data_IF_987084665481
#
_entry.id   IF_987084665481
#
_cell.length_a   1.000
_cell.length_b   1.000
_cell.length_c   1.000
_cell.angle_alpha   90.00
_cell.angle_beta   90.00
_cell.angle_gamma   90.00
#
_symmetry.space_group_name_H-M   'P 1'
#
loop_
_entity.id
_entity.type
_entity.pdbx_description
1 polymer ?
#
# COMPACT_ATOMS: atom_id res chain seq x y z
N UNK A 1 8.20 -26.36 -11.19
CA UNK A 1 6.75 -26.07 -11.71
C UNK A 1 6.55 -24.68 -11.38
N UNK A 2 6.42 -23.74 -12.36
CA UNK A 2 6.08 -22.60 -11.73
C UNK A 2 5.16 -21.73 -12.70
N UNK A 3 4.20 -20.75 -12.22
CA UNK A 3 3.25 -19.95 -12.88
C UNK A 3 3.63 -18.42 -12.93
N UNK A 4 3.42 -17.98 -14.51
CA UNK A 4 3.51 -16.97 -14.11
C UNK A 4 2.22 -16.00 -14.68
N UNK A 5 2.13 -14.80 -14.68
CA UNK A 5 0.95 -13.86 -14.98
C UNK A 5 1.53 -13.39 -16.20
N UNK A 6 0.59 -13.49 -17.14
CA UNK A 6 0.92 -12.27 -18.11
C UNK A 6 -0.21 -11.09 -18.66
N UNK A 7 -0.23 -9.91 -18.73
CA UNK A 7 -1.28 -8.99 -18.76
C UNK A 7 -1.05 -9.00 -20.75
N UNK A 8 -2.14 -8.29 -21.28
CA UNK A 8 -2.78 -8.18 -22.44
C UNK A 8 -3.78 -7.10 -22.31
N UNK A 9 -3.36 -5.75 -23.27
CA UNK A 9 -4.37 -4.97 -23.89
C UNK A 9 -5.03 -4.75 -25.22
N UNK A 10 -6.37 -5.34 -25.11
CA UNK A 10 -7.19 -4.95 -26.41
C UNK A 10 -7.35 -3.58 -26.41
N UNK A 11 -6.69 -2.78 -27.65
CA UNK A 11 -6.93 -1.68 -27.69
C UNK A 11 -8.09 -1.64 -28.94
N UNK A 12 -9.29 -0.08 -29.12
CA UNK A 12 -10.59 -0.35 -29.26
C UNK A 12 -10.05 -0.95 -31.20
N UNK A 13 -8.92 0.00 -31.65
CA UNK A 13 -8.33 -0.66 -32.97
C UNK A 13 -8.16 -2.14 -33.61
N UNK A 14 -8.74 -2.82 -32.42
CA UNK A 14 -8.25 -4.56 -32.44
C UNK A 14 -7.00 -4.67 -32.48
N UNK A 15 -6.07 -3.91 -31.90
CA UNK A 15 -4.66 -4.77 -31.80
C UNK A 15 -4.37 -4.86 -30.35
N UNK A 16 -3.83 -5.99 -29.88
CA UNK A 16 -3.10 -6.36 -29.16
C UNK A 16 -1.59 -6.26 -28.89
N UNK A 17 -2.08 -5.46 -27.48
CA UNK A 17 -0.47 -5.11 -26.98
C UNK A 17 -0.36 -5.70 -25.53
N UNK A 18 1.38 -6.45 -25.20
CA UNK A 18 1.54 -6.79 -24.01
C UNK A 18 2.00 -6.05 -23.25
N UNK A 19 1.40 -6.11 -21.93
CA UNK A 19 1.62 -5.28 -20.58
C UNK A 19 2.85 -5.90 -19.67
N UNK A 20 4.09 -5.30 -20.30
CA UNK A 20 5.15 -6.04 -19.14
C UNK A 20 4.68 -6.02 -17.23
N UNK A 21 5.43 -6.87 -16.98
CA UNK A 21 4.79 -7.12 -15.60
C UNK A 21 5.21 -5.91 -14.73
N UNK A 22 6.61 -4.83 -14.48
CA UNK A 22 7.06 -3.98 -14.63
C UNK A 22 6.10 -2.51 -14.09
N UNK A 23 5.28 -2.89 -15.96
CA UNK A 23 4.27 -1.44 -16.26
C UNK A 23 3.17 -2.07 -15.42
N UNK A 24 2.72 -2.96 -15.20
CA UNK A 24 1.64 -3.68 -14.88
C UNK A 24 1.66 -2.98 -12.86
N UNK A 25 2.68 -4.04 -12.25
CA UNK A 25 3.17 -3.56 -11.08
C UNK A 25 2.87 -2.26 -10.60
N UNK A 26 4.10 -1.24 -11.62
CA UNK A 26 4.03 0.32 -11.30
C UNK A 26 2.56 0.82 -11.40
N UNK A 27 1.70 0.75 -12.36
CA UNK A 27 0.45 1.30 -12.44
C UNK A 27 -0.79 1.01 -10.87
N UNK A 28 -0.31 -0.55 -10.79
CA UNK A 28 -1.32 -0.59 -9.37
C UNK A 28 -0.87 0.17 -8.38
N UNK A 29 0.51 0.37 -8.38
CA UNK A 29 1.12 1.15 -7.22
C UNK A 29 1.16 2.88 -7.31
N UNK A 30 0.21 2.83 -8.56
CA UNK A 30 0.72 4.48 -8.38
C UNK A 30 1.87 5.42 -8.79
N UNK A 31 2.89 4.32 -9.53
CA UNK A 31 4.42 4.91 -9.38
C UNK A 31 4.55 5.08 -11.23
N UNK A 32 3.69 4.27 -11.71
CA UNK A 32 3.85 4.06 -13.64
C UNK A 32 2.39 4.93 -14.42
N UNK A 33 2.61 5.12 -15.29
CA UNK A 33 1.46 5.61 -16.10
C UNK A 33 1.26 5.20 -17.62
N UNK A 34 0.78 5.12 -18.18
CA UNK A 34 0.38 4.84 -19.91
C UNK A 34 -0.18 5.83 -20.24
N UNK A 35 0.15 6.95 -20.77
CA UNK A 35 -0.55 8.22 -21.71
C UNK A 35 -1.16 7.92 -22.80
N UNK A 36 -0.81 7.13 -23.54
CA UNK A 36 -1.47 6.28 -24.82
C UNK A 36 -3.05 5.93 -24.15
N UNK A 37 -3.16 5.80 -23.08
CA UNK A 37 -4.05 5.51 -22.93
C UNK A 37 -5.07 6.26 -21.80
N UNK A 38 -4.66 7.72 -21.36
CA UNK A 38 -4.74 8.89 -20.87
C UNK A 38 -6.48 8.99 -21.14
N UNK A 39 -7.26 8.67 -19.91
CA UNK A 39 -8.78 9.33 -20.36
C UNK A 39 -9.54 8.21 -20.75
N UNK A 40 -9.05 7.03 -21.35
CA UNK A 40 -9.60 5.80 -21.75
C UNK A 40 -9.83 4.66 -20.87
N UNK A 41 -10.73 3.91 -20.92
CA UNK A 41 -10.79 2.44 -20.24
C UNK A 41 -10.88 1.46 -21.26
N UNK A 42 -9.86 0.80 -20.95
CA UNK A 42 -9.03 -0.24 -21.75
C UNK A 42 -9.54 -1.89 -21.43
N UNK A 43 -9.52 -3.13 -22.27
CA UNK A 43 -9.72 -4.19 -22.14
C UNK A 43 -8.58 -4.94 -21.48
N UNK A 44 -8.41 -5.55 -20.71
CA UNK A 44 -7.52 -6.26 -20.23
C UNK A 44 -7.46 -7.64 -19.97
N UNK A 45 -6.77 -8.02 -20.37
CA UNK A 45 -6.32 -9.66 -20.36
C UNK A 45 -5.41 -10.37 -19.06
N UNK A 46 -5.85 -10.50 -18.08
CA UNK A 46 -4.91 -11.65 -17.64
C UNK A 46 -5.20 -12.94 -17.60
N UNK A 47 -3.65 -13.71 -17.90
CA UNK A 47 -3.89 -15.14 -18.20
C UNK A 47 -2.72 -15.68 -17.64
N UNK A 48 -3.03 -16.69 -17.23
CA UNK A 48 -2.26 -17.66 -15.83
C UNK A 48 -1.83 -18.80 -16.67
N UNK A 49 -0.31 -18.73 -16.85
CA UNK A 49 0.47 -19.68 -17.74
C UNK A 49 0.85 -20.73 -16.54
N UNK A 50 0.78 -22.15 -17.13
CA UNK A 50 1.71 -22.94 -15.66
C UNK A 50 3.16 -23.17 -16.88
N UNK A 51 4.04 -23.01 -16.33
CA UNK A 51 5.26 -23.40 -17.31
C UNK A 51 6.29 -24.26 -16.43
N UNK A 52 6.83 -25.19 -17.26
CA UNK A 52 7.21 -26.20 -17.07
C UNK A 52 8.93 -26.25 -17.17
N UNK A 53 10.02 -26.39 -17.02
CA UNK A 53 11.26 -25.82 -17.13
C UNK A 53 11.50 -24.74 -18.07
N UNK A 54 11.00 -23.73 -17.24
CA UNK A 54 11.00 -22.31 -17.75
C UNK A 54 10.03 -21.76 -19.08
N UNK A 55 9.32 -23.14 -19.70
CA UNK A 55 8.87 -22.61 -20.58
C UNK A 55 7.43 -22.82 -20.82
N UNK A 56 6.17 -22.15 -21.31
CA UNK A 56 4.76 -22.43 -21.22
C UNK A 56 4.21 -23.49 -21.57
N UNK A 57 3.87 -24.50 -20.70
CA UNK A 57 2.88 -25.76 -20.85
C UNK A 57 1.66 -25.53 -20.95
N UNK A 58 0.69 -24.76 -20.50
CA UNK A 58 -0.52 -24.75 -20.68
C UNK A 58 -1.40 -22.91 -19.68
N UNK A 59 -2.37 -22.77 -20.60
CA UNK A 59 -2.98 -21.62 -19.65
C UNK A 59 -4.02 -22.41 -18.74
N UNK A 60 -3.80 -21.99 -17.56
CA UNK A 60 -4.54 -23.03 -16.29
C UNK A 60 -5.90 -21.68 -16.21
N UNK A 61 -5.95 -19.99 -16.44
CA UNK A 61 -6.88 -19.36 -16.23
C UNK A 61 -6.99 -18.20 -16.88
N UNK A 62 -7.84 -17.39 -17.80
CA UNK A 62 -8.01 -16.25 -18.22
C UNK A 62 -9.14 -15.35 -17.73
N UNK A 63 -8.81 -14.31 -17.46
CA UNK A 63 -9.37 -13.25 -16.82
C UNK A 63 -9.61 -11.96 -17.53
N UNK A 64 -10.80 -11.57 -18.03
CA UNK A 64 -10.86 -10.38 -18.74
C UNK A 64 -11.10 -9.50 -17.56
N UNK A 65 -10.69 -7.71 -17.70
CA UNK A 65 -10.90 -7.12 -16.61
C UNK A 65 -10.87 -5.21 -17.48
N UNK A 66 -11.60 -4.93 -17.17
CA UNK A 66 -11.34 -3.36 -17.32
C UNK A 66 -10.43 -2.64 -16.56
N UNK A 67 -9.66 -1.80 -17.22
CA UNK A 67 -8.91 -0.91 -16.32
C UNK A 67 -9.50 0.75 -17.01
N UNK A 68 -9.47 1.55 -16.65
CA UNK A 68 -9.69 2.76 -16.17
C UNK A 68 -8.83 4.15 -16.42
N UNK A 69 -8.32 4.50 -16.79
CA UNK A 69 -7.77 5.35 -16.88
C UNK A 69 -7.51 6.28 -16.68
N UNK A 70 -6.75 7.82 -15.55
CA UNK A 70 -7.08 9.25 -15.59
C UNK A 70 -6.41 10.11 -16.26
N UNK A 71 -6.97 11.30 -16.47
CA UNK A 71 -6.15 11.78 -17.29
C UNK A 71 -4.36 12.00 -17.59
N UNK A 72 -3.77 11.25 -16.89
CA UNK A 72 -2.53 11.73 -16.75
C UNK A 72 -1.83 10.34 -17.38
N UNK A 73 -2.80 9.69 -17.70
CA UNK A 73 -2.64 7.84 -18.18
C UNK A 73 -2.58 6.84 -16.85
N UNK A 74 -2.91 7.31 -15.21
CA UNK A 74 -2.43 6.61 -14.50
C UNK A 74 -4.13 5.75 -14.20
N UNK A 75 -3.39 4.23 -13.26
CA UNK A 75 -4.89 3.69 -13.55
C UNK A 75 -5.42 3.93 -12.05
N UNK A 76 -7.09 4.59 -12.56
CA UNK A 76 -8.14 4.60 -11.50
C UNK A 76 -8.36 3.42 -10.77
N UNK A 77 -7.58 3.40 -9.75
CA UNK A 77 -8.43 2.50 -8.72
C UNK A 77 -9.67 2.80 -7.54
N UNK A 78 -11.02 2.39 -8.35
CA UNK A 78 -12.00 2.29 -7.47
C UNK A 78 -11.74 1.78 -6.45
N UNK A 79 -12.39 2.53 -5.05
CA UNK A 79 -11.90 1.85 -4.00
C UNK A 79 -13.34 0.47 -3.97
N UNK A 80 -12.56 -1.07 -3.97
CA UNK A 80 -13.05 -2.10 -4.08
C UNK A 80 -13.82 -2.34 -2.65
N UNK A 81 -15.14 -1.93 -2.43
CA UNK A 81 -15.78 -2.53 -1.50
C UNK A 81 -15.71 -4.27 -1.03
N UNK A 82 -14.53 -4.80 -0.28
CA UNK A 82 -14.82 -6.06 -0.17
C UNK A 82 -16.06 -6.35 1.11
N UNK A 83 -16.72 -5.89 1.13
CA UNK A 83 -17.76 -6.05 2.31
C UNK A 83 -18.48 -7.07 1.79
N UNK A 84 -19.02 -7.84 0.35
CA UNK A 84 -20.05 -9.16 0.35
C UNK A 84 -18.98 -10.03 0.31
N UNK A 85 -17.57 -10.07 0.32
CA UNK A 85 -16.39 -10.91 0.38
C UNK A 85 -16.37 -11.45 1.83
N UNK A 86 -16.32 -11.36 2.50
CA UNK A 86 -16.39 -11.59 3.96
C UNK A 86 -17.31 -11.53 4.39
N UNK A 87 -19.06 -11.22 3.84
CA UNK A 87 -19.86 -11.88 4.32
C UNK A 87 -20.23 -13.38 4.40
N UNK A 88 -19.59 -13.84 5.24
CA UNK A 88 -19.53 -15.13 5.69
C UNK A 88 -21.43 -15.36 5.78
N UNK A 89 -21.93 -16.14 4.97
CA UNK A 89 -23.61 -16.69 5.76
C UNK A 89 -23.34 -16.74 6.96
N UNK A 90 -23.92 -16.37 7.46
CA UNK A 90 -24.24 -16.28 8.83
C UNK A 90 -24.70 -17.56 9.08
N UNK A 91 -24.53 -18.17 10.02
CA UNK A 91 -25.27 -19.97 9.70
C UNK A 91 -26.33 -19.73 10.52
N UNK A 92 -27.55 -18.84 9.81
CA UNK A 92 -28.94 -18.68 9.88
C UNK A 92 -29.27 -20.53 9.80
N UNK A 93 -30.24 -20.78 10.91
CA UNK A 93 -31.40 -21.79 10.34
C UNK A 93 -32.43 -20.88 9.82
N UNK A 94 -32.66 -20.04 9.09
CA UNK A 94 -33.19 -19.77 8.24
C UNK A 94 -33.92 -20.24 6.91
N UNK A 95 -34.76 -20.48 6.37
CA UNK A 95 -35.26 -21.05 5.37
C UNK A 95 -34.96 -20.05 3.79
N UNK A 96 -34.28 -18.99 4.34
CA UNK A 96 -34.85 -17.90 3.24
C UNK A 96 -33.09 -17.50 2.84
N UNK A 97 -32.45 -17.91 1.80
CA UNK A 97 -30.87 -17.41 1.03
C UNK A 97 -30.90 -16.08 1.12
N UNK A 98 -30.10 -15.07 1.63
CA UNK A 98 -29.79 -13.78 1.20
C UNK A 98 -29.11 -13.68 -0.09
N UNK A 99 -30.00 -13.30 -1.05
CA UNK A 99 -29.24 -13.29 -2.48
C UNK A 99 -28.75 -12.11 -2.67
N UNK A 100 -28.91 -10.88 -2.02
CA UNK A 100 -27.86 -9.42 -1.95
C UNK A 100 -26.37 -9.52 -2.40
N UNK A 101 -25.67 -10.46 -1.41
CA UNK A 101 -24.21 -10.85 -2.03
C UNK A 101 -23.93 -11.23 -3.27
N UNK A 102 -24.63 -12.28 -4.02
CA UNK A 102 -24.52 -12.72 -5.18
C UNK A 102 -25.33 -11.61 -6.25
N UNK A 103 -26.04 -11.09 -5.98
CA UNK A 103 -26.30 -9.91 -6.89
C UNK A 103 -25.79 -8.61 -6.94
N UNK A 104 -25.25 -7.98 -5.77
CA UNK A 104 -24.03 -7.53 -5.84
C UNK A 104 -22.64 -7.76 -6.62
N UNK A 105 -22.13 -8.74 -6.36
CA UNK A 105 -20.65 -9.72 -6.67
C UNK A 105 -20.99 -9.67 -8.59
N UNK A 106 -22.47 -10.28 -9.35
CA UNK A 106 -22.62 -10.25 -10.26
C UNK A 106 -23.01 -9.00 -11.31
N UNK A 107 -22.91 -7.49 -10.16
CA UNK A 107 -23.21 -6.16 -10.75
C UNK A 107 -21.81 -5.82 -10.96
N UNK A 108 -20.92 -6.01 -10.07
CA UNK A 108 -19.96 -5.48 -9.76
C UNK A 108 -18.72 -6.70 -10.92
N UNK A 109 -18.93 -7.99 -10.83
CA UNK A 109 -18.38 -8.47 -12.24
C UNK A 109 -18.72 -7.78 -13.33
N UNK A 110 -19.94 -7.66 -13.72
CA UNK A 110 -20.44 -6.91 -15.45
C UNK A 110 -20.28 -5.93 -15.38
N UNK A 111 -19.62 -4.86 -14.16
CA UNK A 111 -18.89 -3.69 -14.35
C UNK A 111 -17.80 -3.45 -14.97
N UNK A 112 -16.75 -4.77 -13.96
CA UNK A 112 -15.54 -4.37 -14.68
C UNK A 112 -14.90 -6.05 -14.98
N UNK A 113 -15.70 -7.31 -15.38
CA UNK A 113 -15.09 -7.99 -16.14
C UNK A 113 -15.89 -7.92 -17.22
N UNK A 114 -15.25 -8.59 -18.11
CA UNK A 114 -15.52 -9.16 -19.26
C UNK A 114 -14.70 -10.26 -19.82
N UNK A 115 -16.46 -11.34 -20.71
CA UNK A 115 -15.50 -12.27 -20.92
C UNK A 115 -14.90 -12.98 -22.34
N UNK A 116 -13.22 -13.47 -21.92
CA UNK A 116 -12.70 -13.42 -22.90
C UNK A 116 -13.07 -14.71 -23.91
N UNK A 117 -13.48 -14.06 -25.27
CA UNK A 117 -13.97 -15.15 -26.38
C UNK A 117 -12.87 -15.84 -26.36
N UNK A 118 -12.89 -16.94 -27.21
CA UNK A 118 -12.06 -18.01 -27.93
C UNK A 118 -11.33 -17.63 -28.99
N UNK A 119 -11.88 -16.62 -29.83
CA UNK A 119 -10.83 -15.88 -30.47
C UNK A 119 -9.93 -14.55 -30.25
N UNK A 120 -10.05 -14.55 -28.98
CA UNK A 120 -8.98 -13.26 -28.34
C UNK A 120 -8.24 -14.31 -27.69
N UNK A 121 -8.55 -15.73 -27.05
CA UNK A 121 -7.68 -16.82 -26.16
C UNK A 121 -6.66 -17.29 -27.39
N UNK A 122 -7.35 -17.61 -28.82
CA UNK A 122 -6.65 -17.77 -29.82
C UNK A 122 -5.74 -17.13 -29.95
N UNK A 123 -5.50 -15.52 -30.20
CA UNK A 123 -4.49 -14.62 -30.61
C UNK A 123 -3.74 -14.75 -29.84
N UNK A 124 -4.22 -14.73 -28.26
CA UNK A 124 -2.78 -14.98 -26.76
C UNK A 124 -1.81 -16.27 -26.87
N UNK A 125 -2.84 -16.77 -27.44
CA UNK A 125 -2.09 -18.40 -27.37
C UNK A 125 -0.85 -18.63 -28.78
N UNK A 126 -1.35 -18.11 -29.59
CA UNK A 126 -0.22 -17.59 -30.11
C UNK A 126 0.80 -17.11 -30.27
N UNK A 127 0.56 -15.87 -29.11
CA UNK A 127 1.60 -14.71 -28.56
C UNK A 127 2.60 -15.76 -28.07
N UNK A 128 1.71 -16.77 -27.32
CA UNK A 128 2.38 -17.16 -25.84
C UNK A 128 3.20 -18.44 -26.58
N UNK A 129 2.46 -19.20 -27.72
CA UNK A 129 2.95 -20.80 -28.32
C UNK A 129 3.36 -20.02 -29.80
N UNK A 130 4.12 -19.47 -30.62
CA UNK A 130 4.44 -18.60 -31.80
C UNK A 130 4.64 -19.59 -32.78
N UNK A 131 4.98 -20.80 -31.79
CA UNK A 131 5.71 -22.32 -33.27
C UNK A 131 4.31 -23.26 -33.11
N UNK A 132 3.19 -22.96 -32.94
CA UNK A 132 1.96 -23.61 -33.08
C UNK A 132 1.05 -22.90 -33.73
N UNK A 133 1.55 -21.61 -33.97
CA UNK A 133 0.18 -20.57 -34.75
C UNK A 133 0.57 -20.75 -35.94
N UNK A 134 -0.65 -20.31 -37.16
CA UNK A 134 -0.50 -20.53 -38.41
C UNK A 134 -0.38 -19.06 -38.59
N UNK A 135 -0.94 -18.00 -37.69
CA UNK A 135 -0.46 -16.43 -38.27
C UNK A 135 0.08 -16.19 -36.61
N UNK A 136 0.93 -15.13 -37.22
CA UNK A 136 1.84 -14.36 -35.68
C UNK A 136 1.64 -12.80 -35.65
N UNK A 137 0.52 -12.28 -34.52
CA UNK A 137 0.33 -11.03 -34.56
C UNK A 137 1.60 -10.21 -34.04
N UNK A 138 1.93 -8.89 -34.72
CA UNK A 138 3.30 -8.90 -33.44
C UNK A 138 2.72 -7.88 -32.66
N UNK A 139 2.78 -8.56 -31.57
CA UNK A 139 2.71 -8.07 -30.76
C UNK A 139 3.69 -6.94 -29.69
N UNK A 140 3.40 -5.69 -29.41
CA UNK A 140 4.38 -4.72 -28.91
C UNK A 140 4.28 -4.41 -27.77
N UNK A 141 4.67 -4.28 -26.76
CA UNK A 141 4.77 -3.57 -25.57
C UNK A 141 4.23 -2.69 -25.19
N UNK A 142 3.73 -2.24 -24.40
CA UNK A 142 3.28 -1.24 -23.98
C UNK A 142 4.44 0.03 -23.00
N UNK A 143 4.48 0.97 -23.28
CA UNK A 143 5.02 1.68 -22.98
C UNK A 143 5.10 2.64 -21.39
N UNK A 144 5.20 2.08 -20.18
CA UNK A 144 5.40 3.26 -18.97
C UNK A 144 5.98 4.50 -18.83
N UNK A 145 5.71 5.18 -17.88
CA UNK A 145 6.54 6.28 -17.93
C UNK A 145 7.84 6.50 -16.40
N UNK A 146 7.81 5.00 -15.94
CA UNK A 146 8.86 5.04 -14.78
C UNK A 146 9.66 4.58 -14.91
N UNK A 147 10.52 5.34 -14.40
CA UNK A 147 12.04 4.65 -14.07
C UNK A 147 12.15 3.82 -14.26
N UNK A 148 12.74 2.76 -15.39
CA UNK A 148 13.23 1.46 -15.14
C UNK A 148 14.68 1.03 -13.47
N UNK A 149 13.72 0.33 -12.45
CA UNK A 149 14.41 0.36 -11.59
C UNK A 149 15.19 -1.50 -12.08
N UNK A 150 16.07 -1.43 -10.88
CA UNK A 150 16.16 -2.90 -11.12
C UNK A 150 15.44 -3.67 -10.48
N UNK A 151 15.33 -5.01 -10.34
CA UNK A 151 14.24 -5.86 -10.51
C UNK A 151 14.78 -6.30 -8.65
N UNK A 152 14.23 -6.44 -7.67
CA UNK A 152 14.55 -6.99 -6.30
C UNK A 152 14.27 -8.57 -6.86
N UNK A 153 15.78 -9.10 -6.54
CA UNK A 153 15.72 -10.25 -6.60
C UNK A 153 14.65 -11.20 -6.08
N UNK A 154 13.95 -12.54 -6.05
CA UNK A 154 13.75 -13.48 -4.71
C UNK A 154 14.42 -13.69 -3.37
N UNK A 155 15.65 -13.62 -3.07
CA UNK A 155 16.69 -13.73 -3.09
C UNK A 155 16.88 -12.12 -2.10
N UNK A 156 16.75 -10.93 -2.50
CA UNK A 156 16.53 -9.89 -2.23
C UNK A 156 15.79 -9.85 -1.37
N UNK A 157 14.49 -10.14 -1.75
CA UNK A 157 12.82 -10.21 -1.51
C UNK A 157 12.63 -10.63 0.51
N UNK A 158 13.17 -11.95 0.02
CA UNK A 158 13.13 -12.39 0.78
C UNK A 158 14.44 -11.99 2.51
N UNK A 159 15.06 -11.15 2.06
CA UNK A 159 16.16 -10.68 2.83
C UNK A 159 15.41 -9.41 3.35
N UNK A 160 14.80 -8.74 2.34
CA UNK A 160 14.45 -7.55 3.13
C UNK A 160 13.49 -7.55 4.05
N UNK A 161 12.68 -8.93 3.32
CA UNK A 161 11.09 -9.19 4.31
C UNK A 161 11.66 -9.61 6.20
N UNK A 162 13.15 -10.23 6.25
CA UNK A 162 13.61 -10.69 6.93
C UNK A 162 13.88 -9.63 7.78
N UNK A 163 14.49 -8.56 7.20
CA UNK A 163 15.07 -7.49 8.44
C UNK A 163 13.60 -6.62 8.49
N UNK A 164 12.47 -6.58 7.30
CA UNK A 164 11.58 -5.54 8.24
C UNK A 164 11.27 -6.68 9.42
N UNK A 165 10.83 -8.16 9.04
CA UNK A 165 10.15 -8.37 10.64
C UNK A 165 10.99 -8.40 11.83
N UNK A 166 12.51 -8.37 11.92
CA UNK A 166 13.92 -8.22 12.74
C UNK A 166 13.22 -6.51 13.25
N UNK A 167 13.07 -5.58 12.65
CA UNK A 167 12.79 -4.26 13.05
C UNK A 167 12.10 -4.13 13.81
N UNK A 168 10.66 -4.49 13.10
CA UNK A 168 9.49 -4.49 13.93
C UNK A 168 9.09 -5.20 15.11
N UNK A 169 9.85 -6.46 15.17
CA UNK A 169 9.94 -7.21 16.66
C UNK A 169 10.83 -5.74 18.02
N UNK A 170 12.20 -5.82 16.74
CA UNK A 170 13.05 -5.12 17.80
C UNK A 170 12.14 -3.72 18.33
N UNK A 171 11.33 -3.16 17.48
CA UNK A 171 11.15 -1.58 17.87
C UNK A 171 10.30 -2.28 19.04
N UNK A 172 8.73 -2.90 18.81
CA UNK A 172 8.03 -3.82 19.60
C UNK A 172 8.75 -4.17 21.10
N UNK A 173 9.93 -4.95 21.41
CA UNK A 173 10.37 -5.22 22.49
C UNK A 173 11.02 -3.83 23.35
N UNK A 174 11.83 -3.20 22.61
CA UNK A 174 12.29 -2.05 22.83
C UNK A 174 11.09 -0.92 23.65
N UNK A 175 10.03 -0.64 23.22
CA UNK A 175 8.85 -0.23 23.76
C UNK A 175 8.23 -0.46 24.80
N UNK A 176 8.27 -1.77 25.34
CA UNK A 176 8.28 -2.28 26.53
C UNK A 176 9.23 -2.66 27.44
N UNK A 177 10.74 -2.03 27.23
CA UNK A 177 11.11 -1.73 28.49
C UNK A 177 11.21 -0.57 29.46
N UNK A 178 11.22 -0.76 30.81
CA UNK A 178 11.16 0.26 31.52
C UNK A 178 12.12 1.32 31.52
N UNK A 179 12.02 2.63 31.94
CA UNK A 179 13.64 3.34 32.04
C UNK A 179 14.86 2.83 32.90
N UNK A 180 14.91 1.56 33.79
CA UNK A 180 16.01 1.55 33.85
C UNK A 180 16.46 0.39 32.87
N UNK A 181 15.57 -0.39 32.57
CA UNK A 181 16.21 -1.58 31.05
C UNK A 181 16.84 -0.83 30.04
N UNK A 182 16.16 -0.04 29.47
CA UNK A 182 16.24 0.71 28.84
C UNK A 182 17.93 1.48 29.17
N UNK A 183 18.54 2.16 30.45
CA UNK A 183 19.64 2.57 30.74
C UNK A 183 20.63 1.23 30.63
N UNK A 184 20.17 -0.07 31.02
CA UNK A 184 20.98 -1.25 30.96
C UNK A 184 21.56 -1.39 29.57
N UNK A 185 20.14 -1.74 29.02
CA UNK A 185 20.70 -2.03 27.54
C UNK A 185 21.80 -1.36 26.65
N UNK A 186 21.43 -0.04 26.84
CA UNK A 186 21.89 1.23 25.89
C UNK A 186 23.66 1.18 26.28
N UNK A 187 23.68 0.56 27.59
CA UNK A 187 25.56 0.20 27.91
C UNK A 187 25.60 -1.12 27.59
N UNK A 188 25.20 -2.45 27.31
CA UNK A 188 25.55 -3.44 26.88
C UNK A 188 25.35 -3.09 25.26
N UNK A 189 24.21 -2.26 24.82
CA UNK A 189 24.73 -2.00 23.19
C UNK A 189 26.30 -1.75 22.91
N UNK A 190 26.33 -0.52 23.66
CA UNK A 190 27.56 0.34 23.57
C UNK A 190 28.93 -0.80 23.91
N UNK A 191 28.72 -1.80 24.99
CA UNK A 191 30.03 -2.53 24.89
C UNK A 191 29.97 -3.63 23.75
N UNK A 192 28.46 -4.39 23.29
CA UNK A 192 28.77 -4.95 22.06
C UNK A 192 29.27 -3.93 21.05
N UNK A 193 29.09 -2.96 20.55
CA UNK A 193 29.91 -1.86 19.42
C UNK A 193 31.43 -2.35 19.46
N UNK A 194 31.96 -2.37 20.60
CA UNK A 194 33.38 -2.18 20.91
C UNK A 194 33.95 -3.66 21.08
N UNK A 195 33.28 -4.98 20.64
CA UNK A 195 33.48 -6.44 20.74
C UNK A 195 33.16 -6.59 19.48
N UNK A 196 32.13 -6.62 18.62
CA UNK A 196 31.92 -6.90 17.33
C UNK A 196 31.90 -5.68 16.25
N UNK A 197 32.99 -5.65 15.61
CA UNK A 197 33.62 -4.64 14.46
C UNK A 197 32.41 -4.75 13.51
N UNK A 198 32.06 -5.89 13.15
CA UNK A 198 31.70 -6.17 12.05
C UNK A 198 29.96 -5.32 12.01
N UNK A 199 29.80 -5.51 12.96
CA UNK A 199 28.38 -4.93 13.37
C UNK A 199 28.54 -3.30 13.87
N UNK A 200 29.40 -3.35 14.37
CA UNK A 200 29.45 -2.13 15.57
C UNK A 200 28.55 -0.76 15.21
N UNK A 201 27.97 -0.57 13.74
CA UNK A 201 27.57 0.89 13.19
C UNK A 201 26.04 0.26 13.56
N UNK A 202 25.13 -1.22 13.79
CA UNK A 202 24.36 -1.78 14.18
C UNK A 202 23.75 -1.28 16.01
N UNK A 203 25.01 -1.74 16.10
CA UNK A 203 24.93 -1.51 18.06
C UNK A 203 25.13 -0.18 18.26
N UNK A 204 25.47 0.80 17.61
CA UNK A 204 25.45 2.07 17.75
C UNK A 204 24.58 2.83 17.69
N UNK A 205 23.80 2.40 16.56
CA UNK A 205 22.44 2.69 16.00
C UNK A 205 21.29 2.01 16.94
N UNK A 206 21.04 1.27 17.59
CA UNK A 206 20.13 0.89 18.37
C UNK A 206 20.57 1.72 19.75
N UNK A 207 21.88 2.08 20.34
CA UNK A 207 22.54 2.32 21.65
C UNK A 207 21.78 3.81 21.63
N UNK A 208 21.55 4.58 20.41
CA UNK A 208 21.17 5.54 20.27
C UNK A 208 19.91 5.86 19.80
N UNK A 209 19.23 4.73 19.52
CA UNK A 209 17.32 4.55 19.36
C UNK A 209 17.10 4.56 21.03
N UNK A 210 17.73 3.69 21.40
CA UNK A 210 17.57 3.38 23.62
C UNK A 210 17.53 4.56 23.84
N UNK A 211 18.47 5.19 23.84
CA UNK A 211 18.74 7.11 24.68
C UNK A 211 17.47 7.51 24.08
N UNK A 212 17.06 7.63 22.80
CA UNK A 212 15.72 8.36 22.70
C UNK A 212 14.65 8.02 23.16
N UNK A 213 14.20 6.45 23.13
CA UNK A 213 13.01 6.27 24.25
C UNK A 213 13.46 6.16 25.31
N UNK A 214 14.19 6.54 26.20
CA UNK A 214 14.61 6.84 27.45
C UNK A 214 14.43 8.16 27.58
N UNK A 215 14.80 8.67 27.07
CA UNK A 215 14.59 10.21 27.05
C UNK A 215 13.17 10.61 26.61
N UNK A 216 12.16 10.28 26.03
CA UNK A 216 10.87 10.25 25.48
C UNK A 216 10.00 9.78 26.85
N UNK A 217 10.65 8.94 27.61
CA UNK A 217 10.19 7.83 28.68
C UNK A 217 10.35 8.89 29.83
N UNK A 218 11.70 9.94 30.01
CA UNK A 218 11.64 10.48 31.14
C UNK A 218 11.01 12.04 30.58
N UNK A 219 10.87 12.55 29.92
CA UNK A 219 9.71 13.52 28.96
C UNK A 219 8.10 13.40 29.68
N UNK A 220 7.64 12.48 29.01
CA UNK A 220 6.54 11.54 29.20
C UNK A 220 6.08 11.25 31.10
N UNK A 221 6.95 11.26 31.52
CA UNK A 221 6.67 11.11 33.39
C UNK A 221 7.37 12.83 33.82
N UNK A 222 7.90 13.09 33.42
CA UNK A 222 7.98 14.92 33.83
C UNK A 222 7.46 15.35 33.53
N UNK A 223 6.65 15.34 32.08
CA UNK A 223 5.94 16.80 31.44
C UNK A 223 6.89 17.77 31.08
N UNK A 224 8.43 17.92 30.98
CA UNK A 224 9.64 19.07 30.70
C UNK A 224 9.98 18.82 29.81
N UNK A 225 10.59 19.68 28.92
CA UNK A 225 11.03 20.09 27.64
C UNK A 225 9.96 20.33 26.68
N UNK A 226 10.23 20.50 25.31
CA UNK A 226 9.24 20.30 24.23
C UNK A 226 8.51 19.73 23.95
N UNK A 227 7.47 19.92 24.02
CA UNK A 227 6.26 19.03 23.38
C UNK A 227 5.56 19.74 22.36
N UNK A 228 4.79 19.26 21.50
CA UNK A 228 4.00 19.36 20.39
C UNK A 228 2.59 19.12 20.73
N UNK A 229 1.75 20.11 20.52
CA UNK A 229 0.35 19.77 20.57
C UNK A 229 -0.04 19.82 19.79
N UNK A 230 -1.43 19.25 18.61
CA UNK A 230 -1.28 18.53 17.12
C UNK A 230 -2.88 18.29 17.26
N UNK A 231 -3.56 18.18 15.37
CA UNK A 231 -4.80 18.26 15.96
C UNK A 231 -4.66 17.38 14.11
N UNK A 232 -4.67 16.18 13.84
CA UNK A 232 -5.17 15.37 12.78
C UNK A 232 -6.42 15.31 12.52
N UNK A 233 -7.00 15.66 11.02
CA UNK A 233 -8.12 15.73 10.00
C UNK A 233 -7.69 14.10 9.46
N UNK A 234 -8.42 13.41 9.73
CA UNK A 234 -9.00 12.15 9.10
C UNK A 234 -9.90 11.97 8.32
N UNK A 235 -9.75 11.64 6.73
CA UNK A 235 -10.86 11.21 6.15
C UNK A 235 -10.81 9.81 5.76
N UNK A 236 -12.27 9.71 6.14
CA UNK A 236 -12.21 8.02 6.33
C UNK A 236 -13.02 7.40 4.57
N UNK A 237 -12.78 6.54 4.27
CA UNK A 237 -13.13 5.79 2.89
C UNK A 237 -14.92 5.98 3.61
N UNK A 238 -15.89 5.14 2.39
CA UNK A 238 -16.99 5.27 2.66
C UNK A 238 -17.27 4.03 3.61
N UNK A 239 -16.31 3.09 3.50
CA UNK A 239 -16.60 2.32 4.49
C UNK A 239 -16.09 2.35 5.96
N UNK A 240 -15.90 3.29 6.39
CA UNK A 240 -15.02 3.81 7.35
C UNK A 240 -14.05 2.51 7.86
N UNK A 241 -13.24 1.87 7.02
CA UNK A 241 -12.18 0.51 7.21
C UNK A 241 -10.73 1.68 7.43
N UNK A 242 -10.73 2.62 6.55
CA UNK A 242 -9.85 2.96 6.03
C UNK A 242 -9.48 4.53 6.44
N UNK A 243 -8.76 5.55 7.38
CA UNK A 243 -8.46 6.94 7.43
C UNK A 243 -7.15 7.18 6.81
N UNK A 244 -7.43 8.41 5.84
CA UNK A 244 -6.11 9.00 5.62
C UNK A 244 -6.10 10.05 6.18
N UNK A 245 -4.76 10.61 6.56
CA UNK A 245 -4.60 11.97 7.26
C UNK A 245 -4.69 13.26 6.05
N UNK A 246 -5.20 14.03 5.84
CA UNK A 246 -5.41 15.10 5.00
C UNK A 246 -4.89 16.50 5.56
N UNK A 247 -5.24 16.74 6.12
CA UNK A 247 -4.05 17.59 7.49
C UNK A 247 -3.75 17.86 8.84
N UNK A 248 -2.89 18.44 9.35
CA UNK A 248 -2.52 18.13 10.16
C UNK A 248 -1.78 19.53 10.77
N UNK A 249 -2.78 19.91 12.52
CA UNK A 249 -2.34 21.41 12.60
C UNK A 249 -1.48 21.09 13.92
N UNK A 250 -0.55 21.80 14.06
CA UNK A 250 0.88 21.43 15.23
C UNK A 250 1.06 22.58 16.05
N UNK A 251 1.53 23.20 16.74
CA UNK A 251 1.64 23.92 17.73
C UNK A 251 3.19 23.50 18.54
N UNK A 252 4.17 24.06 18.88
CA UNK A 252 5.01 23.92 19.88
C UNK A 252 4.87 24.31 21.08
N UNK A 253 4.81 23.83 22.38
CA UNK A 253 5.02 24.10 23.42
C UNK A 253 5.87 24.30 24.36
N UNK A 254 6.09 24.74 25.34
CA UNK A 254 7.08 24.45 26.81
C UNK A 254 6.56 23.32 27.56
N UNK A 255 6.81 22.54 27.69
CA UNK A 255 5.93 21.07 28.65
C UNK A 255 4.58 20.58 28.45
N UNK A 256 4.39 19.51 28.91
CA UNK A 256 3.03 18.93 28.58
C UNK A 256 1.84 19.53 29.28
N UNK A 257 2.11 20.18 29.90
CA UNK A 257 0.63 20.63 30.52
C UNK A 257 0.09 22.02 29.58
N UNK A 258 1.61 23.39 29.01
CA UNK A 258 0.94 23.57 27.81
C UNK A 258 0.57 23.27 26.77
N UNK A 259 1.25 22.05 26.34
CA UNK A 259 1.12 21.23 25.50
C UNK A 259 -0.10 20.46 25.62
N UNK A 260 -1.10 20.17 26.76
CA UNK A 260 -2.83 19.90 26.62
C UNK A 260 -3.46 20.87 26.20
N UNK A 261 -2.79 22.35 26.93
CA UNK A 261 -3.71 23.44 26.91
C UNK A 261 -3.98 23.92 25.66
N UNK A 262 -2.74 23.79 24.36
CA UNK A 262 -3.08 23.82 23.20
C UNK A 262 -3.75 23.25 22.23
N UNK A 263 -3.46 21.94 22.59
CA UNK A 263 -4.11 20.92 21.81
C UNK A 263 -5.82 20.99 22.03
N UNK A 264 -6.75 21.21 23.53
CA UNK A 264 -7.54 21.43 23.71
C UNK A 264 -8.12 22.94 22.76
N UNK A 265 -7.05 23.83 22.67
CA UNK A 265 -7.56 24.99 22.06
C UNK A 265 -7.76 24.45 20.50
N UNK A 266 -6.80 24.07 19.94
CA UNK A 266 -6.62 23.81 18.45
C UNK A 266 -7.97 22.94 17.86
N UNK A 267 -8.03 22.11 19.22
CA UNK A 267 -9.58 20.98 18.85
C UNK A 267 -10.59 22.16 18.65
N UNK A 268 -10.49 22.91 20.10
CA UNK A 268 -12.06 24.20 19.56
C UNK A 268 -12.12 24.69 18.17
N UNK A 269 -10.78 25.46 18.34
CA UNK A 269 -10.81 25.83 17.00
C UNK A 269 -10.94 25.18 16.07
N UNK A 270 -10.80 24.06 15.49
CA UNK A 270 -10.79 22.81 15.03
C UNK A 270 -12.00 22.42 14.54
N UNK A 271 -12.98 22.36 15.60
CA UNK A 271 -13.90 21.27 15.26
C UNK A 271 -15.05 21.69 14.18
N UNK A 272 -15.15 22.26 13.98
CA UNK A 272 -15.84 22.67 12.65
C UNK A 272 -15.36 22.08 11.39
N UNK A 273 -14.25 21.54 11.69
CA UNK A 273 -14.33 20.31 10.61
C UNK A 273 -14.39 18.93 10.42
N UNK A 274 -14.87 18.70 11.58
CA UNK A 274 -15.72 17.34 11.82
C UNK A 274 -16.41 16.97 10.54
N UNK A 275 -16.83 16.55 9.86
CA UNK A 275 -17.88 15.92 8.93
C UNK A 275 -18.61 14.67 8.83
N UNK A 276 -18.97 14.32 7.50
CA UNK A 276 -19.49 13.02 7.43
C UNK A 276 -18.33 12.51 6.44
N UNK A 277 -17.67 11.38 6.97
CA UNK A 277 -16.50 10.74 6.81
C UNK A 277 -15.11 11.63 7.34
N UNK A 278 -15.53 12.67 8.16
CA UNK A 278 -13.94 12.89 8.48
C UNK A 278 -14.27 13.31 10.01
N UNK A 279 -12.49 12.78 10.24
CA UNK A 279 -12.95 12.60 12.43
C UNK A 279 -11.72 13.83 12.32
N UNK A 280 -11.29 14.67 13.45
CA UNK A 280 -10.82 15.54 13.76
C UNK A 280 -10.44 14.90 15.47
N UNK A 281 -9.25 14.56 15.48
CA UNK A 281 -7.97 13.83 16.62
C UNK A 281 -7.03 14.95 17.31
N UNK A 282 -7.39 15.06 18.49
CA UNK A 282 -6.33 16.17 19.21
C UNK A 282 -5.74 15.51 20.15
N UNK A 283 -3.92 15.33 20.27
CA UNK A 283 -3.23 14.72 21.04
C UNK A 283 -2.12 15.44 21.36
N UNK A 284 -0.85 15.03 22.06
CA UNK A 284 0.01 15.69 22.52
C UNK A 284 1.02 14.71 22.43
N UNK A 285 2.95 14.76 21.73
CA UNK A 285 3.36 14.22 21.84
C UNK A 285 4.97 14.83 22.24
N UNK A 286 5.54 14.79 22.60
CA UNK A 286 6.97 14.92 23.03
C UNK A 286 7.69 15.59 21.72
N UNK A 287 8.79 16.27 21.79
CA UNK A 287 9.53 16.74 20.40
C UNK A 287 10.21 15.54 19.73
N UNK A 288 10.63 14.92 20.47
CA UNK A 288 11.84 13.27 20.29
C UNK A 288 10.73 12.85 19.75
N UNK A 289 9.56 12.58 19.93
CA UNK A 289 8.64 11.34 19.60
C UNK A 289 7.54 12.07 18.60
N UNK A 290 7.26 13.32 17.99
CA UNK A 290 6.89 13.98 16.98
C UNK A 290 7.59 14.09 15.65
N UNK A 291 6.90 13.29 14.67
CA UNK A 291 7.64 13.11 13.46
C UNK A 291 6.20 14.15 12.75
N UNK A 292 6.49 15.27 12.04
CA UNK A 292 5.59 15.59 11.10
C UNK A 292 5.34 14.90 10.27
N UNK A 293 4.46 14.40 9.44
CA UNK A 293 3.51 13.99 8.20
C UNK A 293 4.16 14.88 6.86
N UNK A 294 4.91 14.97 6.18
CA UNK A 294 4.25 15.86 4.78
C UNK A 294 3.63 15.45 4.02
N UNK A 295 2.14 15.93 4.28
CA UNK A 295 1.09 15.36 3.45
C UNK A 295 1.50 15.78 1.85
N UNK A 296 1.27 14.88 1.17
CA UNK A 296 1.88 15.74 -0.23
C UNK A 296 0.35 15.77 -0.62
N UNK A 297 0.55 17.32 -1.42
CA UNK A 297 -0.56 18.22 -1.70
C UNK A 297 -0.89 17.25 -2.77
N UNK A 298 -0.81 17.00 -3.64
CA UNK A 298 -0.90 16.19 -5.10
C UNK A 298 -2.45 15.81 -5.41
N UNK A 299 -3.39 15.98 -4.37
CA UNK A 299 -5.09 15.78 -4.17
C UNK A 299 -5.41 16.77 -3.65
N UNK A 300 -5.24 17.70 -3.19
CA UNK A 300 -6.08 18.70 -2.90
C UNK A 300 -6.92 19.34 -3.98
N UNK A 301 -6.72 19.11 -5.11
CA UNK A 301 -7.44 20.00 -6.44
C UNK A 301 -8.66 19.14 -6.66
N UNK A 302 -9.34 18.14 -6.58
CA UNK A 302 -10.73 17.66 -6.51
C UNK A 302 -11.50 18.16 -5.74
N UNK A 303 -12.46 19.67 -5.90
CA UNK A 303 -13.43 19.82 -5.31
C UNK A 303 -14.59 19.63 -6.11
#
# INVERSE_FOLDING_TARGET
MAITIRHFVFEEAGNLRSVPRRVCEGLWQGEDALPDYAGTRQRVAQIIVENDDGKPARILDAKGSFWQFDEAGKLVIEPFDFSWAFDRPARSKATVLDLRPKLERKKWEAKHRWPVTSEELDRISAVIWPWAAAEIEEVRPVKGTAVKVPPLTHDGERALSKIQTAFGTIGYELEQLSEPALKGLAHELRRYARIYDGERILYEAFAAEVDRLKDIRIRQRTGKGGWYAFVRIMRWDEARTQAEEIDTIEERCEGKKAALVAARRLLAENAHRLGDGITVEADVATELDWVPKKISNDRAQEG
#
